data_IF_874857693571
#
_entry.id   IF_874857693571
#
_cell.length_a   1.000
_cell.length_b   1.000
_cell.length_c   1.000
_cell.angle_alpha   90.00
_cell.angle_beta   90.00
_cell.angle_gamma   90.00
#
_symmetry.space_group_name_H-M   'P 1'
#
loop_
_entity.id
_entity.type
_entity.pdbx_description
1 polymer ?
#
# COMPACT_ATOMS: atom_id res chain seq x y z
N UNK A 1 -14.70 34.15 66.01
CA UNK A 1 -13.73 33.64 66.53
C UNK A 1 -13.49 32.14 65.89
N UNK A 2 -12.45 31.31 65.02
CA UNK A 2 -11.23 32.29 64.55
C UNK A 2 -11.13 31.31 63.33
N UNK A 3 -10.23 31.45 62.46
CA UNK A 3 -9.92 31.12 61.12
C UNK A 3 -8.02 31.30 61.28
N UNK A 4 -7.53 30.41 60.71
CA UNK A 4 -7.48 29.53 59.17
C UNK A 4 -7.23 28.33 59.22
N UNK A 5 -6.70 27.30 58.63
CA UNK A 5 -5.80 27.44 57.31
C UNK A 5 -5.57 26.51 56.27
N UNK A 6 -4.37 26.41 55.73
CA UNK A 6 -4.40 25.56 54.12
C UNK A 6 -2.89 24.76 54.37
N UNK A 7 -2.79 24.29 52.93
CA UNK A 7 -1.39 23.50 52.53
C UNK A 7 -1.56 21.52 52.92
N UNK A 8 -1.13 20.83 51.94
CA UNK A 8 -0.13 21.38 51.20
C UNK A 8 -0.16 19.92 50.15
N UNK A 9 -0.32 20.55 48.16
CA UNK A 9 -0.23 19.25 47.16
C UNK A 9 1.17 19.21 47.13
N UNK A 10 1.84 17.76 47.33
CA UNK A 10 2.94 17.52 46.74
C UNK A 10 3.27 16.02 46.71
N UNK A 11 3.49 15.13 46.02
CA UNK A 11 3.70 13.60 45.51
C UNK A 11 3.53 13.41 44.10
N UNK A 12 4.66 12.79 43.48
CA UNK A 12 4.63 12.36 41.91
C UNK A 12 4.25 11.37 41.72
N UNK A 13 4.05 10.75 40.60
CA UNK A 13 3.67 9.50 39.79
C UNK A 13 4.73 8.10 40.73
N UNK A 14 4.26 6.92 40.00
CA UNK A 14 4.63 6.32 38.80
C UNK A 14 3.74 6.42 37.58
N UNK A 15 3.98 6.79 36.31
CA UNK A 15 3.15 6.73 35.40
C UNK A 15 3.16 4.77 34.78
N UNK A 16 2.02 4.86 34.75
CA UNK A 16 1.47 3.47 34.70
C UNK A 16 2.17 2.86 32.68
N UNK A 17 2.95 2.39 32.71
CA UNK A 17 3.53 1.56 31.47
C UNK A 17 3.00 1.11 30.98
N UNK A 18 1.98 1.23 29.76
CA UNK A 18 1.11 0.21 28.76
C UNK A 18 1.99 -0.60 28.34
N UNK A 19 2.01 -1.91 28.55
CA UNK A 19 2.76 -2.88 28.38
C UNK A 19 2.50 -3.42 26.70
N UNK A 20 3.47 -3.09 25.82
CA UNK A 20 3.15 -3.93 24.60
C UNK A 20 2.15 -4.99 24.38
N UNK A 21 1.19 -5.32 23.89
CA UNK A 21 0.61 -5.98 23.48
C UNK A 21 0.66 -7.21 21.99
N UNK A 22 1.99 -7.45 22.63
CA UNK A 22 1.77 -8.84 21.59
C UNK A 22 0.67 -9.68 21.85
N UNK A 23 0.09 -10.31 20.75
CA UNK A 23 -1.34 -10.83 20.92
C UNK A 23 -0.79 -12.35 20.62
N UNK A 24 -0.21 -13.15 21.97
CA UNK A 24 0.21 -14.49 22.24
C UNK A 24 -1.21 -14.62 22.41
N UNK A 25 -1.61 -15.78 21.38
CA UNK A 25 -3.18 -16.16 21.56
C UNK A 25 -2.56 -17.24 22.95
N UNK A 26 -4.05 -17.73 23.74
CA UNK A 26 -4.21 -18.54 24.88
C UNK A 26 -3.76 -20.07 24.56
N UNK A 27 -3.27 -20.50 25.51
CA UNK A 27 -3.06 -22.15 25.23
C UNK A 27 -3.90 -22.74 24.69
N UNK A 28 -5.09 -22.39 25.04
CA UNK A 28 -6.67 -22.84 24.97
C UNK A 28 -6.90 -22.54 23.08
N UNK A 29 -6.55 -21.46 23.14
CA UNK A 29 -6.94 -21.15 21.55
C UNK A 29 -5.64 -22.15 20.22
N UNK A 30 -4.53 -21.64 21.00
CA UNK A 30 -3.45 -22.90 20.22
C UNK A 30 -3.91 -24.59 20.09
N UNK A 31 -4.28 -25.22 21.14
CA UNK A 31 -4.80 -25.82 21.40
C UNK A 31 -6.25 -26.22 20.31
N UNK A 32 -7.02 -25.54 20.13
CA UNK A 32 -8.52 -25.65 19.65
C UNK A 32 -8.12 -26.05 18.04
N UNK A 33 -6.92 -24.21 17.55
CA UNK A 33 -6.64 -24.60 16.31
C UNK A 33 -5.90 -25.75 16.00
N UNK A 34 -4.83 -26.82 16.50
CA UNK A 34 -4.37 -27.76 16.00
C UNK A 34 -5.76 -28.69 15.89
N UNK A 35 -6.55 -28.74 16.79
CA UNK A 35 -7.54 -29.80 16.77
C UNK A 35 -8.63 -29.74 15.79
N UNK A 36 -8.88 -28.61 15.45
CA UNK A 36 -9.77 -28.10 14.26
C UNK A 36 -8.83 -27.97 13.20
N UNK A 37 -7.24 -28.46 12.61
CA UNK A 37 -6.78 -28.19 12.11
C UNK A 37 -6.86 -30.07 11.19
N UNK A 38 -6.50 -30.75 12.57
CA UNK A 38 -7.23 -31.92 12.16
C UNK A 38 -7.75 -32.63 11.63
N UNK A 39 -9.21 -32.05 12.41
CA UNK A 39 -10.15 -32.17 11.94
C UNK A 39 -10.77 -31.55 10.20
N UNK A 40 -10.06 -30.70 9.82
CA UNK A 40 -10.56 -30.16 8.52
C UNK A 40 -9.74 -30.85 7.64
N UNK A 41 -9.78 -31.75 6.97
CA UNK A 41 -9.28 -32.40 5.46
C UNK A 41 -9.77 -31.09 4.15
N UNK A 42 -9.30 -29.76 4.79
CA UNK A 42 -9.98 -28.90 3.63
C UNK A 42 -11.18 -29.19 2.95
N UNK A 43 -11.66 -28.60 1.80
CA UNK A 43 -12.85 -28.70 0.88
C UNK A 43 -12.74 -29.96 -0.11
N UNK A 44 -13.71 -30.68 0.58
CA UNK A 44 -13.25 -32.13 -0.15
C UNK A 44 -14.65 -31.84 -1.41
N UNK A 45 -15.79 -31.42 -1.51
CA UNK A 45 -16.36 -30.69 -2.51
C UNK A 45 -16.08 -30.16 -3.66
N UNK A 46 -16.70 -30.26 -4.85
CA UNK A 46 -16.19 -29.14 -6.07
C UNK A 46 -16.74 -27.54 -5.24
N UNK A 47 -17.85 -27.56 -5.28
CA UNK A 47 -18.29 -26.58 -4.75
C UNK A 47 -17.27 -26.21 -3.17
N UNK A 48 -17.10 -26.63 -2.83
CA UNK A 48 -16.12 -26.71 -1.56
C UNK A 48 -14.56 -25.96 -2.12
N UNK A 49 -14.08 -26.43 -3.00
CA UNK A 49 -12.66 -26.06 -3.77
C UNK A 49 -13.28 -24.98 -4.33
N UNK A 50 -14.01 -24.93 -5.40
CA UNK A 50 -14.03 -23.59 -6.07
C UNK A 50 -14.33 -21.99 -4.72
N UNK A 51 -15.17 -22.42 -3.83
CA UNK A 51 -15.51 -21.73 -2.71
C UNK A 51 -13.99 -21.18 -2.01
N UNK A 52 -13.28 -22.36 -1.54
CA UNK A 52 -11.44 -21.74 -1.47
C UNK A 52 -10.89 -21.51 -2.17
N UNK A 53 -10.80 -21.44 -3.76
CA UNK A 53 -9.90 -21.07 -4.62
C UNK A 53 -10.59 -19.47 -4.94
N UNK A 54 -11.83 -18.97 -4.54
CA UNK A 54 -12.29 -17.61 -4.40
C UNK A 54 -11.93 -17.22 -3.29
N UNK A 55 -11.77 -17.34 -2.33
CA UNK A 55 -11.19 -17.04 -1.21
C UNK A 55 -9.59 -16.76 -1.05
N UNK A 56 -8.88 -17.98 -2.03
CA UNK A 56 -7.39 -17.29 -1.98
C UNK A 56 -7.32 -16.64 -3.13
N UNK A 57 -8.23 -16.08 -3.94
CA UNK A 57 -8.53 -15.27 -5.32
C UNK A 57 -8.15 -14.25 -4.49
N UNK A 58 -9.49 -13.66 -3.83
CA UNK A 58 -9.75 -12.70 -3.01
C UNK A 58 -8.65 -11.87 -1.94
N UNK A 59 -8.35 -12.89 -1.33
CA UNK A 59 -6.89 -12.55 -0.26
C UNK A 59 -5.99 -12.36 -0.82
N UNK A 60 -5.28 -12.94 -2.30
CA UNK A 60 -4.17 -12.82 -3.03
C UNK A 60 -4.27 -11.23 -2.98
N UNK A 61 -5.23 -10.76 -3.85
CA UNK A 61 -5.25 -9.32 -4.01
C UNK A 61 -5.51 -8.32 -3.28
N UNK A 62 -5.62 -9.01 -1.76
CA UNK A 62 -5.93 -7.99 -0.62
C UNK A 62 -4.83 -8.36 0.27
N UNK A 63 -3.70 -9.51 0.05
CA UNK A 63 -2.45 -9.61 0.59
C UNK A 63 -1.77 -8.05 1.05
N UNK A 64 -0.73 -8.06 2.00
CA UNK A 64 0.46 -7.49 1.94
C UNK A 64 1.68 -8.28 1.08
N UNK A 65 1.47 -7.17 -0.08
CA UNK A 65 2.34 -7.37 -1.67
C UNK A 65 3.38 -6.63 -1.28
N UNK A 66 5.03 -7.35 -1.11
CA UNK A 66 5.88 -5.89 -1.81
C UNK A 66 6.41 -6.24 -2.95
N UNK A 67 6.76 -4.69 -3.69
CA UNK A 67 7.64 -5.33 -5.04
C UNK A 67 8.68 -6.21 -5.19
N UNK A 68 8.37 -7.50 -6.24
CA UNK A 68 9.52 -8.23 -6.67
C UNK A 68 11.04 -7.58 -6.48
N UNK A 69 12.18 -8.00 -6.35
CA UNK A 69 13.16 -7.54 -6.53
C UNK A 69 14.60 -8.56 -7.59
N UNK A 70 14.66 -8.42 -8.50
CA UNK A 70 14.81 -6.94 -9.15
C UNK A 70 12.94 -6.67 -9.75
N UNK A 71 13.14 -5.17 -10.09
CA UNK A 71 11.93 -4.80 -11.10
C UNK A 71 11.93 -5.62 -12.48
N UNK A 72 10.56 -6.12 -12.71
CA UNK A 72 10.52 -6.11 -13.90
C UNK A 72 11.18 -4.97 -15.02
N UNK A 73 11.38 -5.15 -16.83
CA UNK A 73 11.87 -3.91 -17.00
C UNK A 73 11.20 -2.91 -17.50
N UNK A 74 9.46 -3.68 -17.64
CA UNK A 74 8.51 -2.36 -18.06
C UNK A 74 7.95 -1.78 -16.82
N UNK A 75 8.53 -2.11 -15.07
CA UNK A 75 8.14 -1.32 -13.90
C UNK A 75 9.55 -0.68 -13.65
N UNK A 76 10.00 -0.76 -14.13
CA UNK A 76 11.70 -0.19 -13.55
C UNK A 76 11.69 1.11 -14.59
N UNK A 77 11.22 1.21 -15.70
CA UNK A 77 11.03 2.21 -17.01
C UNK A 77 9.49 2.90 -15.99
N UNK A 78 8.93 2.53 -15.70
CA UNK A 78 7.93 3.40 -14.84
C UNK A 78 8.06 3.85 -13.31
N UNK A 79 9.00 3.70 -12.96
CA UNK A 79 9.71 4.09 -11.75
C UNK A 79 10.83 5.50 -11.88
N UNK A 80 11.54 5.15 -12.89
CA UNK A 80 12.60 6.06 -13.62
C UNK A 80 11.47 7.24 -14.02
N UNK A 81 10.76 7.07 -14.96
CA UNK A 81 10.05 8.55 -15.52
C UNK A 81 9.08 8.95 -14.17
N UNK A 82 8.71 8.21 -13.09
CA UNK A 82 7.76 9.00 -11.76
C UNK A 82 9.30 9.22 -10.89
N UNK A 83 10.09 8.71 -10.49
CA UNK A 83 11.57 9.51 -10.09
C UNK A 83 11.30 11.04 -10.75
N UNK A 84 11.81 10.97 -11.58
CA UNK A 84 12.12 12.45 -12.63
C UNK A 84 10.75 13.56 -12.58
N UNK A 85 9.60 12.57 -12.67
CA UNK A 85 8.81 13.54 -12.03
C UNK A 85 8.24 14.29 -10.72
N UNK A 86 8.49 13.43 -9.98
CA UNK A 86 8.58 13.86 -8.27
C UNK A 86 10.20 14.23 -8.12
N UNK A 87 11.29 14.76 -8.68
CA UNK A 87 12.08 15.53 -8.73
C UNK A 87 12.79 14.16 -7.37
N UNK A 88 13.88 14.92 -6.65
CA UNK A 88 15.04 14.37 -6.22
C UNK A 88 14.35 13.99 -4.59
N UNK A 89 13.30 12.87 -4.24
CA UNK A 89 12.68 12.67 -3.11
C UNK A 89 13.77 11.64 -2.55
N UNK A 90 14.30 12.03 -1.52
CA UNK A 90 16.24 11.91 -1.08
C UNK A 90 16.10 10.21 -1.03
N UNK A 91 17.25 10.00 -1.04
CA UNK A 91 18.21 8.65 -1.51
C UNK A 91 16.96 8.07 -1.00
N UNK A 92 16.38 6.64 -1.57
CA UNK A 92 16.25 5.74 -1.37
C UNK A 92 14.66 5.90 -2.42
N UNK A 93 14.09 4.50 -2.50
CA UNK A 93 12.50 4.29 -2.96
C UNK A 93 11.19 4.45 -1.87
N UNK A 94 10.98 6.02 -2.27
CA UNK A 94 9.38 6.87 -1.61
C UNK A 94 8.57 5.64 -1.92
N UNK A 95 7.95 5.45 -0.53
CA UNK A 95 6.90 4.91 0.18
C UNK A 95 5.42 4.96 -0.86
N UNK A 96 5.54 6.69 -1.04
CA UNK A 96 4.15 6.71 -2.22
C UNK A 96 4.72 5.92 -3.10
N UNK A 97 6.13 5.92 -4.01
CA UNK A 97 6.48 5.60 -5.25
C UNK A 97 5.77 4.10 -4.83
N UNK A 98 6.67 3.17 -3.81
CA UNK A 98 6.44 1.88 -3.96
C UNK A 98 4.90 1.43 -3.98
N UNK A 99 4.09 2.10 -3.25
CA UNK A 99 2.03 2.16 -3.63
C UNK A 99 2.03 2.01 -4.75
N UNK A 100 2.69 3.24 -6.14
CA UNK A 100 2.19 3.57 -6.95
C UNK A 100 2.77 2.07 -8.04
N UNK A 101 4.31 2.26 -7.95
CA UNK A 101 4.42 1.19 -8.72
C UNK A 101 3.48 -0.38 -7.88
N UNK A 102 3.52 -0.86 -7.02
CA UNK A 102 2.39 -2.07 -6.57
C UNK A 102 1.08 -2.09 -7.39
N UNK A 103 0.37 -0.73 -7.14
CA UNK A 103 -0.38 -0.68 -8.12
C UNK A 103 -0.40 -1.49 -9.63
N UNK A 104 0.60 -0.35 -10.27
CA UNK A 104 1.25 -0.86 -12.01
C UNK A 104 0.97 -2.57 -11.51
N UNK A 105 1.66 -3.34 -11.16
CA UNK A 105 2.10 -4.30 -10.74
C UNK A 105 0.95 -5.92 -10.83
N UNK A 106 -0.23 -4.87 -9.63
CA UNK A 106 -1.13 -5.47 -9.51
C UNK A 106 -2.14 -5.43 -10.63
N UNK A 107 -2.31 -4.27 -11.20
CA UNK A 107 -3.11 -3.99 -12.50
C UNK A 107 -2.80 -4.67 -13.54
N UNK A 108 -1.29 -5.01 -14.01
CA UNK A 108 -0.85 -6.08 -15.06
C UNK A 108 -1.32 -7.53 -14.67
N UNK A 109 -0.96 -7.94 -13.46
CA UNK A 109 -1.40 -9.28 -13.30
C UNK A 109 -2.93 -9.38 -13.57
N UNK A 110 -3.52 -8.59 -12.46
CA UNK A 110 -5.20 -8.84 -13.34
C UNK A 110 -5.43 -8.43 -14.96
N UNK A 111 -4.78 -7.41 -15.17
CA UNK A 111 -5.31 -7.50 -16.61
C UNK A 111 -4.35 -8.58 -17.70
N UNK A 112 -3.70 -9.24 -17.49
CA UNK A 112 -3.02 -10.75 -17.72
C UNK A 112 -4.12 -11.81 -17.24
N UNK A 113 -4.60 -11.88 -16.60
CA UNK A 113 -5.66 -12.52 -15.65
C UNK A 113 -6.88 -12.69 -16.77
N UNK A 114 -6.97 -11.71 -17.11
CA UNK A 114 -8.64 -10.63 -17.88
C UNK A 114 -8.24 -11.37 -19.25
N UNK A 115 -6.98 -11.31 -20.19
CA UNK A 115 -6.73 -11.68 -21.25
C UNK A 115 -6.23 -13.33 -21.31
N UNK A 116 -5.90 -13.62 -20.38
CA UNK A 116 -6.10 -15.55 -20.48
C UNK A 116 -7.26 -16.18 -20.37
N UNK A 117 -7.98 -15.62 -19.60
CA UNK A 117 -9.28 -16.07 -19.54
C UNK A 117 -10.24 -15.73 -21.05
N UNK A 118 -10.12 -15.10 -21.57
CA UNK A 118 -10.98 -14.37 -23.09
C UNK A 118 -10.03 -15.05 -24.18
N UNK A 119 -8.81 -15.42 -24.41
CA UNK A 119 -7.63 -16.53 -25.26
C UNK A 119 -8.55 -17.65 -25.44
N UNK A 120 -8.41 -18.29 -23.76
CA UNK A 120 -8.94 -19.35 -23.61
C UNK A 120 -10.53 -19.45 -23.95
N UNK A 121 -11.38 -18.71 -23.92
CA UNK A 121 -12.84 -18.83 -24.34
C UNK A 121 -12.73 -18.63 -26.16
N UNK A 122 -11.78 -17.83 -26.02
CA UNK A 122 -11.82 -17.55 -27.75
C UNK A 122 -11.42 -19.07 -28.55
N UNK A 123 -10.56 -19.86 -27.85
CA UNK A 123 -9.96 -21.32 -28.03
C UNK A 123 -11.49 -22.67 -28.27
N UNK A 124 -12.04 -22.28 -27.34
CA UNK A 124 -13.36 -23.47 -27.40
C UNK A 124 -14.24 -22.85 -28.37
N UNK A 125 -14.90 -24.14 -28.87
CA UNK A 125 -15.78 -24.32 -29.78
C UNK A 125 -17.41 -23.58 -29.19
N UNK A 126 -17.71 -22.64 -30.09
CA UNK A 126 -18.65 -21.88 -29.42
C UNK A 126 -20.17 -22.50 -28.50
N UNK A 127 -20.27 -23.96 -29.15
CA UNK A 127 -20.87 -24.58 -27.55
C UNK A 127 -20.80 -24.50 -26.37
N UNK A 128 -19.11 -24.67 -26.06
CA UNK A 128 -18.53 -24.84 -24.77
C UNK A 128 -18.28 -23.45 -24.21
N UNK A 129 -18.11 -22.44 -24.83
CA UNK A 129 -17.83 -21.13 -24.32
C UNK A 129 -19.12 -20.74 -23.51
N UNK A 130 -20.47 -20.98 -23.88
CA UNK A 130 -21.41 -21.02 -22.26
C UNK A 130 -21.03 -21.52 -21.48
N UNK A 131 -20.70 -22.85 -21.01
CA UNK A 131 -20.21 -23.71 -20.06
C UNK A 131 -18.92 -23.11 -19.28
N UNK A 132 -17.95 -22.96 -19.84
CA UNK A 132 -16.88 -22.06 -19.68
C UNK A 132 -16.81 -20.58 -18.67
N UNK A 133 -17.41 -20.06 -19.61
CA UNK A 133 -17.69 -18.89 -19.19
C UNK A 133 -18.10 -18.23 -17.38
N UNK A 134 -17.51 -17.54 -17.09
CA UNK A 134 -18.06 -17.26 -15.39
C UNK A 134 -17.43 -15.78 -15.41
N UNK A 135 -18.80 -15.25 -15.65
CA UNK A 135 -18.88 -13.89 -15.63
C UNK A 135 -19.06 -13.02 -14.16
N UNK A 136 -19.44 -13.59 -13.18
CA UNK A 136 -18.96 -13.14 -11.96
C UNK A 136 -17.15 -13.07 -11.34
N UNK A 137 -16.42 -14.06 -12.12
CA UNK A 137 -14.57 -14.04 -12.21
C UNK A 137 -14.50 -12.80 -12.92
N UNK A 138 -14.84 -12.63 -14.20
CA UNK A 138 -14.45 -11.36 -14.70
C UNK A 138 -15.17 -10.19 -14.01
N UNK A 139 -16.30 -9.96 -13.46
CA UNK A 139 -16.29 -9.08 -12.80
C UNK A 139 -15.71 -8.62 -11.63
N UNK A 140 -15.65 -9.40 -11.32
CA UNK A 140 -14.55 -9.42 -9.62
C UNK A 140 -13.51 -8.89 -10.30
N UNK A 141 -12.32 -9.31 -11.33
CA UNK A 141 -11.29 -8.89 -12.10
C UNK A 141 -11.60 -7.36 -12.11
N UNK A 142 -12.35 -6.95 -13.13
CA UNK A 142 -12.60 -5.71 -13.13
C UNK A 142 -13.09 -4.47 -12.02
N UNK A 143 -13.38 -5.27 -11.16
CA UNK A 143 -13.96 -4.57 -9.86
C UNK A 143 -12.47 -3.82 -8.94
N UNK A 144 -11.71 -4.75 -8.79
CA UNK A 144 -10.41 -4.75 -8.44
C UNK A 144 -9.21 -4.14 -9.44
N UNK A 145 -9.02 -4.38 -10.81
CA UNK A 145 -8.38 -3.37 -11.61
C UNK A 145 -8.81 -1.58 -11.55
N UNK A 146 -10.09 -1.80 -11.32
CA UNK A 146 -10.46 -0.22 -11.10
C UNK A 146 -10.01 0.00 -10.02
N UNK A 147 -10.26 -0.41 -8.83
CA UNK A 147 -10.04 -0.27 -7.55
C UNK A 147 -8.46 -0.12 -7.39
N UNK A 148 -7.55 -0.67 -8.40
CA UNK A 148 -6.10 -0.29 -8.21
C UNK A 148 -5.79 1.10 -9.35
N UNK A 149 -6.38 0.95 -10.30
CA UNK A 149 -6.52 2.05 -11.08
C UNK A 149 -6.82 3.43 -10.34
N UNK A 150 -7.60 3.37 -9.70
CA UNK A 150 -8.03 4.67 -8.42
C UNK A 150 -7.00 4.69 -7.55
N UNK A 151 -6.60 3.84 -7.24
CA UNK A 151 -5.62 3.71 -6.15
C UNK A 151 -4.31 4.40 -6.55
N UNK A 152 -3.66 3.65 -8.03
CA UNK A 152 -2.46 4.52 -8.35
C UNK A 152 -2.32 5.91 -8.61
N UNK A 153 -3.47 6.39 -9.46
CA UNK A 153 -4.05 7.68 -9.93
C UNK A 153 -4.40 8.72 -8.44
N UNK A 154 -4.17 8.17 -7.56
CA UNK A 154 -4.46 8.98 -6.52
C UNK A 154 -2.91 8.97 -5.66
N UNK A 155 -2.28 7.99 -5.89
CA UNK A 155 -0.97 7.72 -5.17
C UNK A 155 0.01 9.16 -6.54
N UNK A 156 -0.24 8.93 -7.57
CA UNK A 156 0.25 9.85 -8.44
C UNK A 156 0.52 11.19 -8.03
N UNK A 157 -0.77 11.18 -7.91
CA UNK A 157 -1.62 12.98 -7.49
C UNK A 157 -0.32 13.26 -6.29
N UNK A 158 -0.72 12.41 -5.27
CA UNK A 158 0.02 12.66 -4.54
C UNK A 158 1.91 12.91 -4.35
N UNK A 159 2.13 12.07 -5.07
CA UNK A 159 3.48 12.29 -5.66
C UNK A 159 3.69 13.24 -6.25
N UNK A 160 3.47 13.53 -6.94
CA UNK A 160 3.48 15.34 -7.86
C UNK A 160 3.44 15.77 -7.22
N UNK A 161 2.33 16.13 -6.22
CA UNK A 161 2.09 17.92 -5.26
C UNK A 161 2.97 17.46 -3.91
N UNK A 162 3.44 16.74 -3.94
CA UNK A 162 4.65 16.67 -2.73
C UNK A 162 5.86 16.76 -3.39
N UNK A 163 6.47 16.27 -4.20
CA UNK A 163 7.49 16.56 -5.24
C UNK A 163 7.50 18.43 -5.64
N UNK A 164 6.84 18.83 -6.10
CA UNK A 164 5.70 20.34 -6.13
C UNK A 164 6.26 21.62 -5.03
N UNK A 165 5.68 20.46 -4.14
CA UNK A 165 6.28 21.66 -2.58
C UNK A 165 7.20 21.51 -2.10
N UNK A 166 7.92 20.39 -2.63
CA UNK A 166 9.83 20.26 -2.42
C UNK A 166 10.51 21.38 -3.40
N UNK A 167 10.11 21.30 -4.20
CA UNK A 167 10.41 22.11 -5.72
C UNK A 167 10.24 23.76 -5.36
N UNK A 168 8.99 24.46 -4.63
CA UNK A 168 8.85 25.56 -4.41
C UNK A 168 9.42 25.83 -3.12
N UNK A 169 10.02 24.72 -2.44
CA UNK A 169 10.85 25.02 -1.09
C UNK A 169 12.33 25.10 -1.38
N UNK A 170 12.75 24.64 -2.07
CA UNK A 170 14.16 24.73 -2.01
C UNK A 170 14.12 26.01 -2.96
N UNK A 171 13.34 26.46 -4.47
CA UNK A 171 13.48 27.67 -4.76
C UNK A 171 13.42 28.77 -4.19
N UNK A 172 12.49 28.64 -2.92
CA UNK A 172 12.41 29.90 -1.67
C UNK A 172 14.03 30.01 -0.97
N UNK A 173 14.31 29.20 -0.90
CA UNK A 173 15.14 28.74 0.02
C UNK A 173 16.70 29.49 -0.50
N UNK A 174 16.69 28.71 -2.56
CA UNK A 174 17.81 29.55 -3.14
C UNK A 174 17.79 31.50 -3.15
N UNK A 175 16.27 31.79 -3.01
CA UNK A 175 16.01 33.15 -3.68
C UNK A 175 16.39 33.69 -1.60
N UNK A 176 16.14 33.13 -1.18
CA UNK A 176 16.77 33.79 0.33
C UNK A 176 18.19 33.65 0.68
N UNK A 177 18.90 32.73 -0.40
CA UNK A 177 20.56 32.91 -0.19
C UNK A 177 21.02 33.95 -1.24
N UNK A 178 20.32 34.01 -2.23
CA UNK A 178 20.91 34.80 -3.19
C UNK A 178 20.23 36.13 -2.56
N UNK A 179 19.56 36.44 -2.04
CA UNK A 179 19.40 38.00 -1.18
C UNK A 179 20.41 37.86 -0.14
N UNK A 180 20.51 37.43 0.69
CA UNK A 180 22.04 37.07 1.78
C UNK A 180 23.04 37.32 1.14
N UNK A 181 23.59 36.63 -0.07
CA UNK A 181 25.13 37.39 -0.65
C UNK A 181 25.18 38.15 -1.11
N UNK A 182 23.71 38.91 -1.88
CA UNK A 182 23.97 40.33 -2.31
C UNK A 182 23.91 41.61 -1.04
N UNK A 183 22.91 41.28 0.18
CA UNK A 183 23.10 42.16 1.25
C UNK A 183 24.51 42.04 1.99
N UNK A 184 25.44 40.64 1.49
CA UNK A 184 26.87 40.95 2.47
C UNK A 184 27.96 41.96 1.33
N UNK A 185 27.74 41.67 -0.08
CA UNK A 185 28.51 42.56 -0.99
C UNK A 185 28.06 44.18 -1.32
N UNK A 186 27.01 44.51 -0.98
CA UNK A 186 26.65 46.04 -0.41
C UNK A 186 27.35 46.67 0.89
N UNK A 187 27.62 45.68 1.52
CA UNK A 187 27.68 46.01 3.25
C UNK A 187 29.10 46.29 3.26
N UNK A 188 30.18 45.41 2.12
CA UNK A 188 31.41 45.43 2.14
C UNK A 188 32.14 46.92 1.27
N UNK A 189 31.03 47.70 0.84
CA UNK A 189 31.79 48.73 -0.15
C UNK A 189 31.09 49.93 0.85
N UNK A 190 31.39 50.28 1.87
CA UNK A 190 30.63 51.59 2.46
C UNK A 190 32.45 51.56 4.00
#
# INVERSE_FOLDING_TARGET
MTVPAASARTGEEPEATKPAVSSLRSEAARAASRRNGAKSKGPTSPQGKAKAARNAFKHGFRSKRTLPEPLPPWLAEIEQELAMLAGEVGIGRHPQMERVLLNFLLINEIDTLIDGTIDHLLSLAPCDVAAQLQPRKLATLEYYRHGFRRRRDTGIRLLMATGYRQRQTAFRNLEREQKRRGKRVGRKVK
#
